data_IF_281138514787
#
_entry.id   IF_281138514787
#
_cell.length_a   1.000
_cell.length_b   1.000
_cell.length_c   1.000
_cell.angle_alpha   90.00
_cell.angle_beta   90.00
_cell.angle_gamma   90.00
#
_symmetry.space_group_name_H-M   'P 1'
#
loop_
_entity.id
_entity.type
_entity.pdbx_description
1 polymer ?
#
# COMPACT_ATOMS: atom_id res chain seq x y z
N UNK A 1 60.32 -75.38 -13.04
CA UNK A 1 61.52 -75.98 -12.76
C UNK A 1 62.08 -75.71 -11.40
N UNK A 2 62.80 -77.20 -10.79
CA UNK A 2 62.71 -77.33 -9.31
C UNK A 2 64.54 -76.97 -9.17
N UNK A 3 64.86 -76.11 -7.81
CA UNK A 3 66.26 -75.71 -7.72
C UNK A 3 66.00 -77.17 -6.83
N UNK A 4 67.71 -77.34 -7.34
CA UNK A 4 68.17 -78.95 -6.19
C UNK A 4 68.69 -78.92 -5.30
N UNK A 5 69.21 -77.28 -5.02
CA UNK A 5 70.06 -77.22 -3.26
C UNK A 5 69.01 -76.60 -2.23
N UNK A 6 67.95 -76.36 -2.43
CA UNK A 6 67.40 -75.65 -1.77
C UNK A 6 65.55 -75.96 -1.77
N UNK A 7 65.37 -76.75 -2.28
CA UNK A 7 63.86 -77.46 -2.68
C UNK A 7 62.77 -76.44 -2.86
N UNK A 8 63.12 -75.07 -3.10
CA UNK A 8 61.99 -74.11 -2.94
C UNK A 8 61.70 -74.11 -4.11
N UNK A 9 60.27 -74.20 -4.02
CA UNK A 9 59.66 -74.17 -5.80
C UNK A 9 59.49 -71.94 -6.29
N UNK A 10 59.93 -72.41 -7.51
CA UNK A 10 59.56 -70.95 -7.91
C UNK A 10 58.31 -70.59 -8.21
N UNK A 11 57.48 -69.47 -7.73
CA UNK A 11 56.10 -68.96 -8.27
C UNK A 11 55.78 -68.48 -9.62
N UNK A 12 55.05 -69.06 -10.07
CA UNK A 12 54.55 -67.91 -11.36
C UNK A 12 53.78 -66.89 -11.60
N UNK A 13 54.48 -65.94 -12.09
CA UNK A 13 53.74 -64.70 -12.62
C UNK A 13 52.38 -64.93 -13.38
N UNK A 14 51.13 -64.39 -12.48
CA UNK A 14 50.55 -64.57 -13.54
C UNK A 14 49.31 -63.71 -12.53
N UNK A 15 48.87 -62.42 -12.44
CA UNK A 15 47.77 -61.53 -12.48
C UNK A 15 47.35 -60.01 -12.76
N UNK A 16 46.89 -60.01 -13.84
CA UNK A 16 45.92 -58.93 -14.42
C UNK A 16 45.37 -58.67 -14.26
N UNK A 17 45.61 -57.53 -13.24
CA UNK A 17 44.12 -57.20 -12.45
C UNK A 17 43.34 -56.30 -13.59
N UNK A 18 42.06 -56.66 -13.31
CA UNK A 18 41.27 -55.68 -14.44
C UNK A 18 40.56 -54.47 -14.37
N UNK A 19 41.55 -53.67 -15.28
CA UNK A 19 40.94 -52.26 -15.54
C UNK A 19 39.79 -51.90 -15.79
N UNK A 20 39.02 -52.64 -16.52
CA UNK A 20 37.81 -52.31 -16.64
C UNK A 20 36.65 -51.95 -15.98
N UNK A 21 36.60 -52.22 -14.31
CA UNK A 21 36.00 -52.38 -13.46
C UNK A 21 36.06 -50.99 -12.98
N UNK A 22 37.06 -50.30 -12.87
CA UNK A 22 37.03 -49.27 -12.32
C UNK A 22 36.85 -47.84 -13.03
N UNK A 23 36.92 -47.95 -14.35
CA UNK A 23 36.13 -46.69 -15.34
C UNK A 23 34.60 -46.60 -16.04
N UNK A 24 34.40 -48.08 -15.53
CA UNK A 24 32.61 -48.34 -15.95
C UNK A 24 32.11 -47.74 -14.11
N UNK A 25 32.19 -48.23 -13.17
CA UNK A 25 32.00 -47.23 -11.45
C UNK A 25 31.98 -45.85 -11.67
N UNK A 26 33.20 -45.65 -12.47
CA UNK A 26 33.55 -44.39 -12.37
C UNK A 26 32.66 -43.08 -13.62
N UNK A 27 32.63 -44.42 -14.72
CA UNK A 27 31.39 -43.39 -15.44
C UNK A 27 29.43 -43.60 -15.11
N UNK A 28 29.22 -44.69 -14.39
CA UNK A 28 28.13 -44.56 -13.57
C UNK A 28 27.93 -43.39 -12.18
N UNK A 29 29.57 -43.49 -11.47
CA UNK A 29 28.99 -42.55 -10.82
C UNK A 29 28.75 -41.25 -11.06
N UNK A 30 29.61 -40.59 -12.47
CA UNK A 30 29.13 -39.16 -12.79
C UNK A 30 27.91 -38.91 -13.41
N UNK A 31 27.28 -40.05 -13.92
CA UNK A 31 25.80 -39.86 -14.65
C UNK A 31 24.75 -40.33 -13.43
N UNK A 32 25.04 -40.63 -12.02
CA UNK A 32 24.24 -40.71 -10.69
C UNK A 32 24.65 -39.27 -10.66
N UNK A 33 25.25 -38.45 -10.53
CA UNK A 33 25.39 -37.17 -9.85
C UNK A 33 25.14 -36.21 -11.24
N UNK A 34 24.81 -36.35 -12.00
CA UNK A 34 24.34 -35.60 -13.48
C UNK A 34 22.82 -35.66 -13.60
N UNK A 35 22.62 -37.34 -12.97
CA UNK A 35 20.53 -37.14 -12.87
C UNK A 35 19.96 -36.73 -11.81
N UNK A 36 21.51 -36.76 -10.42
CA UNK A 36 20.52 -36.14 -9.21
C UNK A 36 20.55 -34.57 -9.69
N UNK A 37 21.60 -34.12 -10.26
CA UNK A 37 21.43 -32.49 -10.15
C UNK A 37 20.74 -32.11 -11.39
N UNK A 38 20.25 -32.82 -12.41
CA UNK A 38 19.11 -32.68 -13.44
C UNK A 38 17.78 -32.86 -12.53
N UNK A 39 17.35 -33.91 -11.48
CA UNK A 39 16.16 -33.66 -10.61
C UNK A 39 16.02 -32.92 -9.40
N UNK A 40 17.17 -32.20 -9.19
CA UNK A 40 17.82 -31.27 -8.43
C UNK A 40 17.11 -29.89 -8.55
N UNK A 41 17.55 -29.58 -10.36
CA UNK A 41 17.21 -28.70 -10.76
C UNK A 41 15.79 -28.32 -11.30
N UNK A 42 15.38 -29.17 -11.52
CA UNK A 42 14.05 -29.22 -12.06
C UNK A 42 13.29 -29.29 -11.07
N UNK A 43 13.35 -30.16 -9.99
CA UNK A 43 12.72 -29.80 -8.21
C UNK A 43 12.60 -28.33 -7.79
N UNK A 44 13.92 -27.53 -8.05
CA UNK A 44 13.98 -26.04 -7.69
C UNK A 44 13.43 -25.34 -8.33
N UNK A 45 13.27 -25.28 -9.83
CA UNK A 45 12.81 -24.93 -10.95
C UNK A 45 11.12 -24.72 -10.82
N UNK A 46 10.52 -26.11 -10.80
CA UNK A 46 9.35 -26.59 -10.24
C UNK A 46 8.55 -26.12 -8.81
N UNK A 47 9.43 -26.20 -8.06
CA UNK A 47 9.09 -25.45 -6.68
C UNK A 47 9.02 -23.92 -6.71
N UNK A 48 10.02 -23.24 -7.19
CA UNK A 48 10.01 -22.11 -7.63
C UNK A 48 8.80 -22.00 -8.64
N UNK A 49 8.53 -22.43 -9.44
CA UNK A 49 7.27 -22.52 -10.39
C UNK A 49 5.97 -22.23 -9.59
N UNK A 50 5.90 -23.38 -8.58
CA UNK A 50 4.80 -23.58 -7.82
C UNK A 50 4.75 -22.90 -6.49
N UNK A 51 5.65 -22.27 -5.91
CA UNK A 51 5.66 -21.37 -4.83
C UNK A 51 6.04 -19.78 -5.53
N UNK A 52 6.03 -19.13 -6.33
CA UNK A 52 6.25 -17.90 -7.31
C UNK A 52 5.09 -17.61 -7.62
N UNK A 53 3.49 -19.00 -7.55
CA UNK A 53 2.37 -18.42 -7.85
C UNK A 53 2.38 -17.61 -6.58
N UNK A 54 2.69 -16.50 -6.50
CA UNK A 54 2.82 -15.13 -5.97
C UNK A 54 0.83 -14.94 -5.86
N UNK A 55 0.26 -15.71 -5.12
CA UNK A 55 -1.02 -14.40 -4.77
C UNK A 55 -0.42 -13.51 -3.93
N UNK A 56 0.20 -12.75 -4.75
CA UNK A 56 0.96 -11.55 -4.17
C UNK A 56 0.67 -10.82 -3.13
N UNK A 57 0.81 -10.80 -1.52
CA UNK A 57 0.36 -9.95 -0.55
C UNK A 57 -0.03 -8.98 -1.30
N UNK A 58 -1.55 -8.49 -1.28
CA UNK A 58 -2.38 -7.13 -1.83
C UNK A 58 -2.20 -6.56 -0.26
N UNK A 59 -1.91 -4.71 -0.37
CA UNK A 59 -1.99 -4.25 0.85
C UNK A 59 -3.64 -3.87 1.08
N UNK A 60 -4.13 -4.38 0.00
CA UNK A 60 -5.79 -3.91 -0.19
C UNK A 60 -6.34 -5.45 0.85
N UNK A 61 -7.18 -4.70 1.59
CA UNK A 61 -8.35 -5.82 1.98
C UNK A 61 -9.04 -6.76 1.31
N UNK A 62 -9.66 -7.23 2.24
CA UNK A 62 -11.57 -7.97 1.07
C UNK A 62 -12.46 -6.70 0.81
N UNK A 63 -12.09 -5.68 1.50
CA UNK A 63 -13.36 -5.19 1.02
C UNK A 63 -14.86 -4.85 2.08
N UNK A 64 -15.78 -4.09 1.77
CA UNK A 64 -16.85 -4.11 2.73
C UNK A 64 -17.74 -4.13 1.92
N UNK A 65 -19.17 -4.75 2.63
CA UNK A 65 -20.54 -4.53 1.99
C UNK A 65 -21.07 -3.18 1.80
N UNK A 66 -20.65 -2.46 2.63
CA UNK A 66 -21.30 -1.18 2.45
C UNK A 66 -20.25 0.11 2.73
N UNK A 67 -20.53 1.71 2.01
CA UNK A 67 -19.74 2.13 2.00
C UNK A 67 -19.25 2.58 3.46
N UNK A 68 -20.57 2.85 4.36
CA UNK A 68 -20.53 3.20 5.54
C UNK A 68 -19.44 2.21 6.54
N UNK A 69 -19.64 0.76 6.28
CA UNK A 69 -18.44 -0.05 6.79
C UNK A 69 -17.54 -0.04 6.68
N UNK A 70 -17.07 0.42 5.53
CA UNK A 70 -15.45 0.39 5.01
C UNK A 70 -14.90 2.15 5.49
N UNK A 71 -15.55 3.07 5.75
CA UNK A 71 -15.21 4.17 6.50
C UNK A 71 -15.50 3.73 7.89
N UNK A 72 -16.56 3.55 8.60
CA UNK A 72 -16.87 3.12 9.77
C UNK A 72 -15.17 2.36 10.32
N UNK A 73 -14.49 1.24 9.92
CA UNK A 73 -13.68 0.37 9.61
C UNK A 73 -11.70 1.31 9.52
N UNK A 74 -12.12 2.10 8.72
CA UNK A 74 -10.74 2.71 8.65
C UNK A 74 -10.55 4.11 9.70
N UNK A 75 -11.47 4.35 10.21
CA UNK A 75 -12.21 5.33 11.36
C UNK A 75 -11.44 4.70 12.08
N UNK A 76 -11.63 3.74 12.40
CA UNK A 76 -11.58 2.27 13.92
C UNK A 76 -9.83 2.13 13.95
N UNK A 77 -9.51 1.32 12.90
CA UNK A 77 -8.18 1.37 12.33
C UNK A 77 -7.19 2.76 12.92
N UNK A 78 -7.81 4.18 12.25
CA UNK A 78 -7.40 5.38 12.62
C UNK A 78 -6.92 5.91 14.19
N UNK A 79 -8.28 5.12 14.75
CA UNK A 79 -8.19 5.68 16.42
C UNK A 79 -7.82 4.88 16.89
N UNK A 80 -7.15 3.67 16.51
CA UNK A 80 -6.05 2.12 16.96
C UNK A 80 -5.14 2.67 16.14
N UNK A 81 -4.31 3.23 15.47
CA UNK A 81 -3.10 4.02 15.19
C UNK A 81 -2.63 2.37 14.29
N UNK A 82 -3.31 1.66 13.87
CA UNK A 82 -3.12 0.83 12.65
C UNK A 82 -3.18 1.02 11.15
N UNK A 83 -1.78 2.09 10.94
CA UNK A 83 -1.93 2.45 9.73
C UNK A 83 -1.55 0.75 8.52
N UNK A 84 -1.40 -0.03 8.71
CA UNK A 84 -1.77 -1.37 8.17
C UNK A 84 -3.39 -1.72 7.62
N UNK A 85 -3.74 -1.60 8.85
CA UNK A 85 -5.77 -1.95 8.61
C UNK A 85 -6.03 -1.09 8.03
N UNK A 86 -5.17 0.64 8.50
CA UNK A 86 -5.74 1.93 7.55
C UNK A 86 -6.06 1.62 6.08
N UNK A 87 -4.58 1.00 5.67
CA UNK A 87 -3.95 0.19 4.07
C UNK A 87 -5.13 -0.31 4.01
N UNK A 88 -5.69 -1.16 4.27
CA UNK A 88 -5.76 -2.41 3.99
C UNK A 88 -7.72 -1.87 4.25
N UNK A 89 -8.10 -1.08 4.28
CA UNK A 89 -9.29 -0.33 4.25
C UNK A 89 -9.39 -0.09 2.67
N UNK A 90 -8.33 0.74 2.14
CA UNK A 90 -8.21 1.48 0.64
C UNK A 90 -7.79 0.71 -0.66
N UNK A 91 -8.66 1.24 -1.60
CA UNK A 91 -8.59 0.81 -2.92
C UNK A 91 -6.74 1.00 -3.36
N UNK A 92 -6.10 0.27 -3.44
CA UNK A 92 -4.83 0.42 -3.82
C UNK A 92 -4.60 -0.65 -5.15
N UNK A 93 -5.07 -2.22 -5.25
CA UNK A 93 -4.55 -2.87 -6.66
C UNK A 93 -6.04 -2.26 -7.32
N UNK A 94 -6.74 -2.17 -6.58
CA UNK A 94 -8.16 -2.24 -7.41
C UNK A 94 -8.87 -0.94 -8.38
N UNK A 95 -7.38 0.25 -7.25
CA UNK A 95 -7.45 1.38 -7.65
C UNK A 95 -6.56 1.77 -9.63
N UNK A 96 -5.58 0.88 -9.29
CA UNK A 96 -4.68 0.80 -10.48
C UNK A 96 -5.48 -0.17 -11.42
N UNK A 97 -5.81 -0.84 -11.56
CA UNK A 97 -6.51 -1.83 -12.13
C UNK A 97 -7.27 -1.31 -12.75
N UNK A 98 -8.26 -0.18 -12.40
CA UNK A 98 -9.86 0.52 -12.88
C UNK A 98 -9.32 1.99 -13.53
N UNK A 99 -8.31 2.64 -12.62
CA UNK A 99 -7.95 3.99 -13.68
C UNK A 99 -7.86 4.26 -15.17
N UNK A 100 -8.73 5.09 -15.03
CA UNK A 100 -8.55 5.50 -16.33
C UNK A 100 -8.12 7.00 -16.52
N UNK A 101 -6.78 6.42 -17.08
CA UNK A 101 -5.51 7.89 -17.05
C UNK A 101 -6.02 8.97 -18.36
N UNK A 102 -6.47 8.62 -19.07
CA UNK A 102 -6.81 9.32 -20.14
C UNK A 102 -8.25 10.42 -19.77
N UNK A 103 -8.93 9.86 -18.96
CA UNK A 103 -10.09 10.55 -18.56
C UNK A 103 -9.51 11.92 -17.48
N UNK A 104 -8.70 11.32 -16.53
CA UNK A 104 -8.20 11.94 -15.53
C UNK A 104 -7.40 13.10 -16.10
N UNK A 105 -7.09 13.15 -17.22
CA UNK A 105 -5.96 14.31 -17.64
C UNK A 105 -6.59 15.27 -18.41
N UNK A 106 -7.78 14.31 -19.30
CA UNK A 106 -8.80 15.17 -19.50
C UNK A 106 -9.50 16.10 -18.73
N UNK A 107 -9.77 15.34 -17.62
CA UNK A 107 -10.64 15.76 -16.23
C UNK A 107 -10.18 17.39 -15.83
N UNK A 108 -8.22 17.16 -15.96
CA UNK A 108 -8.18 18.37 -15.07
C UNK A 108 -7.18 19.20 -16.21
N UNK A 109 -7.24 18.95 -17.18
CA UNK A 109 -6.87 19.77 -18.90
C UNK A 109 -5.46 19.84 -19.15
N UNK A 110 -4.99 19.44 -17.62
CA UNK A 110 -3.13 19.09 -17.52
C UNK A 110 -2.30 17.59 -16.98
N UNK A 111 -1.33 17.41 -17.15
CA UNK A 111 -0.69 16.13 -16.37
C UNK A 111 0.37 17.02 -15.00
N UNK A 112 -0.16 16.31 -14.18
CA UNK A 112 0.45 16.92 -12.93
C UNK A 112 1.63 15.68 -12.37
N UNK A 113 2.92 15.29 -12.93
CA UNK A 113 3.38 14.28 -12.12
C UNK A 113 3.96 14.41 -10.84
N UNK A 114 3.44 15.32 -10.06
CA UNK A 114 3.88 15.76 -8.53
C UNK A 114 2.95 16.56 -7.51
N UNK A 115 1.49 16.20 -8.41
CA UNK A 115 0.35 16.96 -7.48
C UNK A 115 -1.03 16.10 -8.18
N UNK A 116 -1.95 15.67 -6.97
CA UNK A 116 -2.95 14.72 -6.99
C UNK A 116 -2.55 13.38 -7.84
N UNK A 117 -1.47 12.37 -7.47
CA UNK A 117 -1.08 11.34 -7.80
C UNK A 117 -0.27 10.60 -8.34
N UNK A 118 1.16 11.68 -7.93
CA UNK A 118 2.45 11.12 -8.07
C UNK A 118 2.93 10.67 -9.81
N UNK A 119 3.64 10.11 -10.30
CA UNK A 119 4.40 10.08 -11.80
C UNK A 119 3.57 8.74 -11.64
N UNK A 120 2.62 8.77 -12.47
CA UNK A 120 1.40 7.37 -13.26
C UNK A 120 2.44 6.89 -14.50
N UNK A 121 2.66 5.78 -14.23
CA UNK A 121 3.75 5.41 -15.41
C UNK A 121 2.21 4.65 -16.17
N UNK A 122 2.46 4.86 -17.40
CA UNK A 122 1.81 4.56 -18.51
C UNK A 122 2.33 3.10 -18.85
N UNK A 123 1.53 2.15 -19.14
CA UNK A 123 2.54 0.63 -19.59
C UNK A 123 1.13 -0.33 -19.40
N UNK A 124 1.14 -1.37 -19.79
CA UNK A 124 0.58 -2.68 -19.22
C UNK A 124 0.83 -3.77 -18.85
N UNK A 125 2.65 -3.40 -19.07
CA UNK A 125 3.20 -4.20 -17.74
C UNK A 125 3.47 -4.53 -16.28
N UNK A 126 3.89 -5.49 -15.72
CA UNK A 126 3.53 -5.88 -14.53
C UNK A 126 4.54 -4.80 -13.98
N UNK A 127 5.84 -4.51 -14.15
CA UNK A 127 6.92 -3.50 -13.45
C UNK A 127 5.97 -2.22 -13.55
N UNK A 128 5.46 -1.59 -14.33
CA UNK A 128 4.35 -0.76 -14.44
C UNK A 128 3.52 -0.60 -13.38
N UNK A 129 2.67 -1.84 -13.21
CA UNK A 129 1.23 -1.95 -12.52
C UNK A 129 1.95 -2.01 -11.00
N UNK A 130 3.42 -2.74 -10.67
CA UNK A 130 3.63 -2.44 -9.37
C UNK A 130 4.51 -1.03 -8.79
N UNK A 131 4.57 -0.32 -9.88
CA UNK A 131 5.28 1.53 -9.40
C UNK A 131 4.18 1.65 -8.92
N UNK A 132 2.67 1.39 -10.00
CA UNK A 132 1.90 2.59 -9.84
C UNK A 132 0.75 2.17 -8.20
N UNK A 133 0.78 0.76 -7.81
CA UNK A 133 0.36 0.59 -6.69
C UNK A 133 1.29 0.97 -5.41
N UNK A 134 2.79 1.04 -5.48
CA UNK A 134 3.56 1.66 -4.25
C UNK A 134 3.18 3.05 -4.11
N UNK A 135 3.44 3.81 -5.76
CA UNK A 135 3.12 4.92 -5.49
C UNK A 135 1.55 5.22 -4.94
N UNK A 136 0.48 4.67 -4.90
CA UNK A 136 -0.57 4.80 -4.46
C UNK A 136 -0.81 4.46 -3.28
N UNK A 137 -0.02 3.52 -2.67
CA UNK A 137 0.42 3.37 -0.97
C UNK A 137 1.22 4.17 -0.67
N UNK A 138 1.69 5.30 -1.27
CA UNK A 138 2.60 6.31 -0.65
C UNK A 138 1.48 7.50 -0.55
N UNK A 139 1.01 7.62 -1.40
CA UNK A 139 0.40 8.67 -1.43
C UNK A 139 -0.84 8.85 -0.13
N UNK A 140 -1.27 7.72 -0.31
CA UNK A 140 -2.76 6.88 1.04
C UNK A 140 -1.76 6.90 2.10
N UNK A 141 -0.63 6.60 2.37
CA UNK A 141 0.36 6.95 3.44
C UNK A 141 0.25 7.86 3.59
N UNK A 142 0.58 9.23 2.91
CA UNK A 142 0.68 10.46 2.88
C UNK A 142 -0.22 11.13 3.89
N UNK A 143 -1.84 10.73 3.12
CA UNK A 143 -2.51 11.26 3.48
C UNK A 143 -3.07 10.61 5.38
N UNK A 144 -2.74 9.55 5.63
CA UNK A 144 -2.89 9.55 6.73
C UNK A 144 -1.71 9.86 8.02
N UNK A 145 -0.44 10.19 7.38
CA UNK A 145 0.22 11.07 8.35
C UNK A 145 -0.11 12.42 8.56
N UNK A 146 -1.07 12.66 7.48
CA UNK A 146 -2.04 14.51 7.33
C UNK A 146 -2.34 14.27 8.79
N UNK A 147 -4.03 13.37 8.39
CA UNK A 147 -4.78 12.80 9.69
C UNK A 147 -3.78 12.97 10.46
N UNK A 148 -2.94 12.43 11.38
CA UNK A 148 -2.64 12.07 12.64
C UNK A 148 -1.85 13.60 12.71
N UNK A 149 -1.10 14.01 11.96
CA UNK A 149 -0.78 16.00 12.30
C UNK A 149 -2.28 16.44 12.59
N UNK A 150 -3.03 16.49 11.70
CA UNK A 150 -4.62 17.43 11.94
C UNK A 150 -4.69 17.24 13.27
N UNK A 151 -5.11 16.31 14.00
CA UNK A 151 -5.58 15.54 14.81
C UNK A 151 -4.24 16.26 16.54
N UNK A 152 -3.24 15.87 15.89
CA UNK A 152 -2.14 16.29 17.38
C UNK A 152 -2.02 17.45 16.71
N UNK A 153 -2.60 18.70 16.66
CA UNK A 153 -2.67 19.91 16.58
C UNK A 153 -3.31 21.17 16.74
N UNK A 154 -3.10 22.05 17.18
CA UNK A 154 -4.24 23.37 17.13
C UNK A 154 -4.40 23.50 15.82
N UNK A 155 -5.84 23.69 15.62
CA UNK A 155 -6.62 24.54 14.47
C UNK A 155 -5.43 25.42 13.48
N UNK A 156 -5.15 26.41 14.61
CA UNK A 156 -4.37 27.85 14.20
C UNK A 156 -2.95 27.31 14.15
N UNK A 157 -2.57 26.14 13.85
CA UNK A 157 -1.11 25.57 13.73
C UNK A 157 -0.51 26.15 12.73
N UNK A 158 0.82 26.80 12.35
CA UNK A 158 1.30 27.51 11.39
C UNK A 158 1.91 26.27 10.43
N UNK A 159 1.94 25.10 10.95
CA UNK A 159 2.03 23.82 10.11
C UNK A 159 1.49 23.51 9.10
N UNK A 160 0.10 23.92 9.35
CA UNK A 160 -1.17 23.42 8.10
C UNK A 160 -0.71 24.64 6.96
N UNK A 161 0.25 26.13 7.30
CA UNK A 161 -0.08 26.79 6.11
C UNK A 161 0.03 26.39 4.36
N UNK A 162 0.67 25.58 3.86
CA UNK A 162 1.00 25.04 3.39
C UNK A 162 2.59 25.93 2.63
N UNK A 163 2.65 26.60 3.54
CA UNK A 163 4.13 27.50 3.45
C UNK A 163 5.54 26.87 4.02
N UNK A 164 6.50 27.05 3.63
CA UNK A 164 7.67 26.84 4.65
C UNK A 164 7.54 27.47 5.84
N UNK A 165 7.79 27.04 6.69
CA UNK A 165 8.12 27.86 7.98
C UNK A 165 9.51 28.10 8.08
N UNK A 166 9.45 29.70 8.24
CA UNK A 166 11.08 30.17 7.96
C UNK A 166 11.74 30.16 9.21
N UNK A 167 12.68 29.37 9.27
CA UNK A 167 13.47 28.97 10.74
C UNK A 167 15.07 29.45 10.56
N UNK A 168 15.50 30.08 11.81
CA UNK A 168 16.89 30.21 12.46
C UNK A 168 16.82 32.10 12.75
N UNK A 169 17.86 32.24 12.71
CA UNK A 169 18.60 33.82 13.14
C UNK A 169 17.85 34.53 12.79
N UNK A 170 16.91 35.58 13.23
CA UNK A 170 16.34 36.77 12.72
C UNK A 170 14.77 36.38 11.92
N UNK A 171 14.93 34.91 11.94
CA UNK A 171 13.25 34.64 11.67
C UNK A 171 11.86 34.20 12.19
N UNK A 172 11.20 33.78 11.55
CA UNK A 172 9.78 33.73 12.65
C UNK A 172 10.09 32.91 13.67
N UNK A 173 10.67 31.40 13.38
CA UNK A 173 11.00 30.52 14.15
C UNK A 173 11.95 29.85 14.56
N UNK A 174 12.21 29.66 15.70
CA UNK A 174 13.69 28.56 16.04
C UNK A 174 13.60 27.25 15.61
N UNK A 175 14.20 26.13 15.09
CA UNK A 175 14.30 25.16 14.76
C UNK A 175 13.99 24.14 16.08
N UNK A 176 14.02 24.61 17.54
CA UNK A 176 13.38 23.69 18.77
C UNK A 176 12.15 23.93 18.62
N UNK A 177 11.83 25.46 18.41
CA UNK A 177 10.14 25.69 18.69
C UNK A 177 9.56 24.61 17.23
N UNK A 178 9.67 24.55 16.01
CA UNK A 178 9.36 23.91 15.38
C UNK A 178 9.29 22.76 15.76
N UNK A 179 10.18 22.05 16.09
CA UNK A 179 10.13 20.63 16.65
C UNK A 179 9.14 20.54 17.77
N UNK A 180 9.72 21.33 18.78
CA UNK A 180 8.35 21.28 20.20
C UNK A 180 6.63 21.79 19.63
N UNK A 181 6.35 22.11 18.30
CA UNK A 181 5.26 21.90 17.86
C UNK A 181 4.71 20.60 17.11
N UNK A 182 5.64 19.52 16.51
CA UNK A 182 5.66 18.78 15.96
C UNK A 182 5.03 17.71 17.27
N UNK A 183 5.25 17.96 18.57
CA UNK A 183 4.86 17.07 19.51
C UNK A 183 3.36 16.51 19.66
N UNK A 184 2.97 17.47 19.80
CA UNK A 184 1.27 17.21 19.18
C UNK A 184 0.68 18.11 20.57
N UNK A 185 -0.40 18.26 20.52
CA UNK A 185 -1.57 19.41 21.27
C UNK A 185 -2.60 18.11 22.21
N UNK A 186 -2.74 17.51 21.03
CA UNK A 186 -4.06 16.39 21.46
C UNK A 186 -3.79 15.16 21.93
N UNK A 187 -4.47 14.60 23.02
CA UNK A 187 -4.42 13.01 23.17
C UNK A 187 -5.08 11.89 22.01
N UNK A 188 -4.00 11.45 21.53
CA UNK A 188 -4.73 10.99 19.96
C UNK A 188 -5.05 9.23 20.64
N UNK A 189 -4.84 9.12 21.73
CA UNK A 189 -5.18 8.06 22.44
C UNK A 189 -6.56 7.92 23.04
N UNK A 190 -7.21 8.93 23.23
CA UNK A 190 -8.47 9.55 23.63
C UNK A 190 -9.68 9.20 22.24
N UNK A 191 -9.01 8.86 21.10
CA UNK A 191 -9.81 8.99 19.53
C UNK A 191 -11.12 8.17 20.21
N UNK A 192 -12.76 8.97 20.03
CA UNK A 192 -13.66 7.69 19.55
C UNK A 192 -14.47 7.86 18.59
N UNK A 193 -14.78 6.46 17.68
CA UNK A 193 -15.61 6.67 16.17
C UNK A 193 -16.75 6.45 16.88
N UNK A 194 -17.29 7.39 16.08
CA UNK A 194 -19.11 7.61 16.22
C UNK A 194 -20.00 7.31 14.96
N UNK A 195 -21.01 8.07 14.43
CA UNK A 195 -21.75 7.39 13.12
C UNK A 195 -20.92 7.76 11.90
N UNK A 196 -21.41 7.17 10.95
CA UNK A 196 -21.15 7.27 9.27
C UNK A 196 -22.38 7.85 8.66
N UNK A 197 -22.79 9.06 7.80
CA UNK A 197 -23.63 9.69 7.83
C UNK A 197 -22.78 10.40 5.95
N UNK A 198 -23.66 10.58 4.76
CA UNK A 198 -23.34 10.92 4.01
C UNK A 198 -22.60 12.57 4.42
N UNK A 199 -21.72 13.13 3.55
CA UNK A 199 -21.14 14.23 3.37
C UNK A 199 -21.77 15.81 3.78
N UNK A 200 -22.95 15.56 3.18
CA UNK A 200 -23.89 16.42 2.84
C UNK A 200 -24.56 16.81 4.50
N UNK A 201 -25.18 15.55 5.17
CA UNK A 201 -25.24 15.77 6.55
C UNK A 201 -24.44 16.70 6.97
N UNK A 202 -23.10 16.66 7.54
CA UNK A 202 -22.18 17.32 7.90
C UNK A 202 -22.36 18.74 7.71
N UNK A 203 -22.33 18.71 6.44
CA UNK A 203 -22.00 20.39 5.91
C UNK A 203 -23.53 21.14 5.78
N UNK A 204 -24.54 20.56 6.00
CA UNK A 204 -26.25 21.10 6.62
C UNK A 204 -26.47 21.55 4.98
N UNK A 205 -26.26 20.70 3.69
CA UNK A 205 -26.09 21.27 2.74
C UNK A 205 -26.98 20.31 2.02
N UNK A 206 -27.33 20.75 0.65
CA UNK A 206 -28.37 19.38 -0.11
C UNK A 206 -27.54 18.69 -1.19
N UNK A 207 -27.79 17.56 -1.32
CA UNK A 207 -26.88 17.48 -3.03
C UNK A 207 -27.38 18.47 -3.79
N UNK A 208 -26.89 18.17 -5.36
CA UNK A 208 -27.38 19.40 -6.11
C UNK A 208 -27.46 18.50 -7.74
N UNK A 209 -27.40 19.17 -8.62
CA UNK A 209 -27.04 18.67 -10.15
C UNK A 209 -25.77 18.81 -10.36
N UNK A 210 -24.66 19.75 -9.59
CA UNK A 210 -22.99 19.72 -9.96
C UNK A 210 -22.92 18.30 -8.95
N UNK A 211 -23.53 17.99 -7.61
CA UNK A 211 -22.78 16.88 -7.22
C UNK A 211 -23.01 15.13 -8.15
N UNK A 212 -24.15 15.24 -9.11
CA UNK A 212 -24.40 14.50 -9.93
C UNK A 212 -23.64 14.28 -11.16
N UNK A 213 -23.38 15.36 -11.40
CA UNK A 213 -22.18 15.91 -13.03
C UNK A 213 -20.77 15.34 -12.12
N UNK A 214 -20.55 15.32 -10.89
CA UNK A 214 -18.98 15.21 -10.65
C UNK A 214 -18.98 13.85 -10.20
N UNK A 215 -20.06 13.30 -9.66
CA UNK A 215 -20.26 11.28 -9.42
C UNK A 215 -20.31 10.48 -10.72
N UNK A 216 -20.52 11.16 -11.63
CA UNK A 216 -20.82 10.72 -13.43
C UNK A 216 -18.85 11.07 -13.60
N UNK A 217 -18.46 11.87 -14.00
CA UNK A 217 -16.95 12.14 -14.21
C UNK A 217 -16.09 11.56 -13.25
N UNK A 218 -16.37 11.40 -12.01
CA UNK A 218 -15.29 10.43 -11.11
C UNK A 218 -15.67 9.04 -11.30
N UNK A 219 -16.28 8.95 -12.04
CA UNK A 219 -17.37 7.20 -12.26
C UNK A 219 -16.40 6.90 -13.48
N UNK A 220 -16.57 7.71 -14.30
CA UNK A 220 -15.53 7.72 -15.70
C UNK A 220 -14.06 7.61 -15.35
N UNK A 221 -13.41 8.30 -14.73
CA UNK A 221 -11.81 8.31 -14.33
C UNK A 221 -11.85 6.94 -12.96
N UNK A 222 -12.88 6.82 -12.29
CA UNK A 222 -12.12 5.69 -11.16
C UNK A 222 -12.78 4.42 -11.64
N UNK A 223 -13.46 4.37 -12.45
CA UNK A 223 -14.52 3.08 -12.83
C UNK A 223 -15.63 2.45 -11.90
N UNK A 224 -15.19 2.88 -10.58
CA UNK A 224 -16.08 2.38 -9.29
C UNK A 224 -17.30 3.82 -9.63
N UNK A 225 -18.22 3.15 -8.81
CA UNK A 225 -19.48 4.04 -7.98
C UNK A 225 -19.05 4.43 -6.80
N UNK A 226 -19.08 5.81 -6.41
CA UNK A 226 -18.60 6.61 -5.39
C UNK A 226 -19.26 6.85 -4.66
N UNK A 227 -19.42 6.95 -2.73
CA UNK A 227 -19.82 7.81 -1.91
C UNK A 227 -18.87 8.88 -1.54
N UNK A 228 -19.64 9.56 -0.90
CA UNK A 228 -19.07 11.06 0.05
C UNK A 228 -19.22 10.75 1.77
N UNK A 229 -18.74 10.04 2.37
CA UNK A 229 -19.37 10.22 3.74
C UNK A 229 -17.91 10.80 4.70
N UNK A 230 -18.61 11.26 5.55
CA UNK A 230 -18.13 11.71 7.32
C UNK A 230 -18.22 10.92 8.11
N UNK A 231 -17.23 10.65 9.00
CA UNK A 231 -17.67 9.76 10.16
C UNK A 231 -17.21 11.15 11.33
N UNK A 232 -17.86 10.84 11.93
CA UNK A 232 -17.95 11.50 13.51
C UNK A 232 -16.88 10.70 14.21
N UNK A 233 -16.23 11.59 14.76
CA UNK A 233 -14.75 11.19 16.12
C UNK A 233 -15.09 12.12 17.14
N UNK A 234 -14.66 12.19 18.54
CA UNK A 234 -14.63 12.11 19.38
C UNK A 234 -12.98 12.15 20.22
N UNK A 235 -12.37 13.50 20.06
CA UNK A 235 -10.95 13.42 20.30
C UNK A 235 -10.76 14.87 21.10
N UNK A 236 -10.23 14.08 22.21
CA UNK A 236 -9.72 15.17 24.04
C UNK A 236 -11.20 15.58 23.82
N UNK A 237 -12.19 14.94 24.40
CA UNK A 237 -13.55 15.62 24.33
C UNK A 237 -13.73 16.66 23.08
N UNK A 238 -13.62 17.23 22.66
CA UNK A 238 -14.05 17.97 21.38
C UNK A 238 -14.56 16.79 19.83
N UNK A 239 -15.75 17.69 19.27
CA UNK A 239 -16.29 16.83 18.51
C UNK A 239 -15.82 17.35 16.68
N UNK A 240 -15.49 16.03 16.02
CA UNK A 240 -14.44 16.08 14.53
C UNK A 240 -15.45 15.49 13.96
N UNK A 241 -15.29 15.78 12.61
CA UNK A 241 -15.49 15.14 11.34
C UNK A 241 -14.76 14.35 10.35
N UNK A 242 -14.03 13.03 10.55
CA UNK A 242 -13.33 13.00 9.15
C UNK A 242 -14.22 12.31 7.73
N UNK A 243 -13.59 12.98 6.59
CA UNK A 243 -14.38 13.33 5.58
C UNK A 243 -13.15 11.66 4.82
N UNK A 244 -14.24 11.27 4.02
CA UNK A 244 -13.73 10.06 3.45
C UNK A 244 -14.69 10.08 1.81
N UNK A 245 -13.84 9.72 0.51
CA UNK A 245 -14.70 9.19 -0.11
C UNK A 245 -14.47 7.21 -0.43
N UNK A 246 -15.91 7.32 -0.52
CA UNK A 246 -15.42 5.27 -0.67
C UNK A 246 -16.32 5.04 -2.30
N UNK A 247 -15.07 4.08 -2.73
CA UNK A 247 -15.50 3.65 -4.45
C UNK A 247 -15.60 1.83 -3.72
N UNK A 248 -16.91 1.70 -5.23
CA UNK A 248 -17.17 0.37 -5.30
C UNK A 248 -16.81 -0.34 -6.61
N UNK A 249 -15.91 -1.33 -6.49
CA UNK A 249 -15.19 -2.43 -7.39
C UNK A 249 -16.00 -3.82 -6.92
N UNK A 250 -16.39 -4.99 -7.77
CA UNK A 250 -16.97 -6.34 -7.64
C UNK A 250 -17.97 -6.24 -6.59
N UNK A 251 -18.90 -5.40 -6.56
CA UNK A 251 -19.89 -5.46 -5.14
C UNK A 251 -18.84 -5.30 -4.16
N UNK A 252 -17.44 -4.96 -3.57
CA UNK A 252 -17.06 -4.39 -2.71
C UNK A 252 -16.33 -2.92 -2.44
N UNK A 253 -17.25 -2.50 -1.28
CA UNK A 253 -16.54 -0.84 -0.86
C UNK A 253 -14.92 -1.09 -0.51
N UNK A 254 -14.43 0.16 -0.83
CA UNK A 254 -12.94 0.59 -0.25
C UNK A 254 -13.14 1.68 0.23
N UNK A 255 -11.65 2.57 0.72
CA UNK A 255 -11.78 3.97 0.97
C UNK A 255 -11.02 4.30 -0.42
N UNK A 256 -11.41 4.79 -1.03
CA UNK A 256 -10.82 5.50 -2.33
C UNK A 256 -9.53 6.88 -1.88
N UNK A 257 -10.28 7.76 -0.77
CA UNK A 257 -9.74 8.49 -0.58
C UNK A 257 -9.47 9.46 1.08
N UNK A 258 -8.77 9.48 2.37
CA UNK A 258 -8.83 9.59 3.36
C UNK A 258 -8.90 11.38 3.36
N UNK A 259 -9.40 11.83 2.23
CA UNK A 259 -9.40 13.18 1.84
C UNK A 259 -10.51 13.13 0.66
N UNK A 260 -10.95 13.54 1.17
CA UNK A 260 -12.69 13.60 0.33
C UNK A 260 -13.15 14.67 -0.79
N UNK A 261 -13.96 14.44 -1.68
CA UNK A 261 -14.58 15.58 -1.92
C UNK A 261 -15.63 16.22 -1.29
N UNK A 262 -16.01 15.31 0.02
CA UNK A 262 -16.72 15.98 1.19
C UNK A 262 -15.98 17.26 1.69
N UNK A 263 -14.83 16.67 2.10
CA UNK A 263 -13.94 17.75 2.60
C UNK A 263 -13.70 19.15 1.65
N UNK A 264 -12.75 18.78 0.23
CA UNK A 264 -13.07 19.87 -0.51
C UNK A 264 -14.30 20.52 -0.92
N UNK A 265 -15.37 20.06 -0.70
CA UNK A 265 -16.45 21.06 -0.32
C UNK A 265 -16.93 21.39 1.01
N UNK A 266 -16.50 20.94 1.76
CA UNK A 266 -16.57 22.01 3.34
C UNK A 266 -14.97 23.03 3.47
N UNK A 267 -14.51 23.24 2.26
CA UNK A 267 -13.38 24.33 2.01
C UNK A 267 -12.16 23.66 2.78
N UNK A 268 -12.01 22.70 3.40
CA UNK A 268 -10.58 22.17 3.80
C UNK A 268 -9.37 21.72 2.93
N UNK A 269 -8.37 22.72 3.06
CA UNK A 269 -7.97 22.35 2.12
C UNK A 269 -6.74 20.96 2.60
N UNK A 270 -5.81 20.31 1.26
CA UNK A 270 -5.13 19.35 1.38
C UNK A 270 -4.51 18.56 2.63
N UNK A 271 -3.84 19.57 3.38
CA UNK A 271 -3.35 19.15 5.06
C UNK A 271 -4.17 18.64 6.00
N UNK A 272 -4.93 19.20 5.71
CA UNK A 272 -5.73 18.95 6.89
C UNK A 272 -6.13 17.21 6.98
N UNK A 273 -5.60 16.56 6.18
CA UNK A 273 -6.03 15.34 6.19
C UNK A 273 -7.40 14.47 6.33
N UNK A 274 -8.35 15.85 6.20
CA UNK A 274 -9.75 15.60 5.61
C UNK A 274 -10.50 15.18 7.05
N UNK A 275 -9.65 15.97 8.29
CA UNK A 275 -10.49 15.85 9.39
C UNK A 275 -10.39 17.58 9.89
N UNK A 276 -11.89 17.97 10.31
CA UNK A 276 -11.79 19.01 10.84
C UNK A 276 -12.73 19.08 12.42
N UNK A 277 -12.91 20.37 12.99
CA UNK A 277 -13.72 20.37 13.80
C UNK A 277 -15.04 20.36 13.42
N UNK A 278 -16.16 19.77 13.94
CA UNK A 278 -17.75 19.89 13.43
C UNK A 278 -18.11 21.61 14.26
N UNK A 279 -17.48 21.96 14.38
CA UNK A 279 -17.87 23.55 15.14
C UNK A 279 -17.83 24.88 13.82
N UNK A 280 -16.86 23.83 13.12
CA UNK A 280 -16.08 24.82 12.00
C UNK A 280 -17.18 25.24 10.59
N UNK A 281 -17.94 23.84 10.16
CA UNK A 281 -18.91 23.56 9.65
C UNK A 281 -20.33 24.23 9.28
N UNK A 282 -20.62 24.96 10.95
CA UNK A 282 -21.55 25.61 10.30
C UNK A 282 -21.50 27.02 9.70
#
# INVERSE_FOLDING_TARGET
MFCPKCGATIPDSDNKEKSGSKVVKNILLVLLILVLMAVSGLGTAAYMMFHNKSSGATYEGKGYNTPEEAAKAYAEAFANKDINEMLSCCAIESYVDNLDYEAQIERYGAYMPTIFGGPIMTGDDEATRQINIEERKGQLTNFIIRAYLRVSQPIDSPIFSGLALQVGDGKEYDADEVVDMLKGASDIDSIKVGDVEDCYYFLQASSNDNSDKIHKTLKKVYGGKIEWLGVELEIDGEDYVMFVDAIQYDEKWYILAPHGTGASIAGLDVYSGGICELALLD
#
